data_IF_801478143220
#
_entry.id   IF_801478143220
#
_cell.length_a   1.000
_cell.length_b   1.000
_cell.length_c   1.000
_cell.angle_alpha   90.00
_cell.angle_beta   90.00
_cell.angle_gamma   90.00
#
_symmetry.space_group_name_H-M   'P 1'
#
loop_
_entity.id
_entity.type
_entity.pdbx_description
1 polymer ?
#
# COMPACT_ATOMS: atom_id res chain seq x y z
N UNK A 1 6.29 -12.37 -19.81
CA UNK A 1 5.09 -11.08 -20.20
C UNK A 1 3.97 -11.19 -19.42
N UNK A 2 3.49 -11.00 -18.16
CA UNK A 2 1.95 -10.69 -18.20
C UNK A 2 1.61 -9.40 -18.79
N UNK A 3 1.48 -8.89 -19.92
CA UNK A 3 0.61 -8.00 -20.14
C UNK A 3 -0.72 -8.12 -19.36
N UNK A 4 -1.38 -7.27 -18.61
CA UNK A 4 -2.75 -7.60 -18.67
C UNK A 4 -3.44 -7.18 -19.74
N UNK A 5 -3.70 -8.73 -20.00
CA UNK A 5 -4.77 -8.37 -21.48
C UNK A 5 -6.04 -7.92 -20.90
N UNK A 6 -6.73 -6.48 -21.28
CA UNK A 6 -7.76 -6.25 -20.98
C UNK A 6 -9.37 -7.16 -21.01
N UNK A 7 -9.69 -7.89 -19.99
CA UNK A 7 -10.83 -8.84 -20.07
C UNK A 7 -11.98 -8.32 -19.54
N UNK A 8 -13.32 -9.02 -20.19
CA UNK A 8 -14.74 -8.87 -19.66
C UNK A 8 -14.79 -10.15 -19.19
N UNK A 9 -15.78 -10.04 -18.07
CA UNK A 9 -16.06 -10.86 -17.32
C UNK A 9 -17.64 -11.02 -17.35
N UNK A 10 -17.93 -12.14 -18.28
CA UNK A 10 -19.94 -11.82 -17.83
C UNK A 10 -20.32 -12.92 -17.03
N UNK A 11 -21.16 -12.68 -16.65
CA UNK A 11 -22.11 -13.36 -15.58
C UNK A 11 -23.43 -13.72 -15.58
N UNK A 12 -23.64 -15.01 -15.46
CA UNK A 12 -25.08 -15.54 -15.36
C UNK A 12 -25.49 -15.87 -14.34
N UNK A 13 -25.80 -15.05 -13.20
CA UNK A 13 -26.44 -14.98 -11.48
C UNK A 13 -25.05 -14.93 -11.00
N UNK A 14 -24.35 -15.77 -10.34
CA UNK A 14 -22.82 -15.94 -9.64
C UNK A 14 -22.33 -16.56 -10.56
N UNK A 15 -22.64 -17.36 -11.46
CA UNK A 15 -21.61 -18.05 -12.15
C UNK A 15 -20.72 -16.80 -13.29
N UNK A 16 -19.92 -17.54 -13.54
CA UNK A 16 -18.99 -16.68 -14.36
C UNK A 16 -19.26 -17.59 -16.20
N UNK A 17 -20.05 -17.56 -16.67
CA UNK A 17 -20.65 -17.63 -17.93
C UNK A 17 -19.48 -17.39 -18.91
N UNK A 18 -18.79 -16.18 -19.44
CA UNK A 18 -18.09 -16.02 -20.38
C UNK A 18 -16.71 -15.04 -19.83
N UNK A 19 -15.75 -14.85 -20.64
CA UNK A 19 -14.20 -14.50 -20.16
C UNK A 19 -14.01 -14.09 -21.77
N UNK A 20 -14.18 -12.81 -22.01
CA UNK A 20 -13.67 -11.99 -23.76
C UNK A 20 -12.69 -11.34 -23.59
N UNK A 21 -11.69 -11.09 -24.44
CA UNK A 21 -10.58 -9.97 -24.52
C UNK A 21 -11.41 -9.02 -25.28
N UNK A 22 -10.67 -7.99 -25.01
CA UNK A 22 -11.87 -6.66 -25.71
C UNK A 22 -10.45 -5.40 -26.05
N UNK A 23 -10.94 -4.60 -26.89
CA UNK A 23 -10.01 -3.62 -27.56
C UNK A 23 -9.97 -2.42 -26.24
N UNK A 24 -9.41 -1.68 -26.22
CA UNK A 24 -9.32 -0.58 -24.95
C UNK A 24 -10.03 0.54 -25.87
N UNK A 25 -9.24 0.96 -26.93
CA UNK A 25 -10.05 2.42 -28.02
C UNK A 25 -11.30 1.77 -27.89
N UNK A 26 -12.52 0.98 -27.94
CA UNK A 26 -13.49 0.50 -28.26
C UNK A 26 -14.24 0.07 -27.52
N UNK A 27 -13.96 -0.51 -26.45
CA UNK A 27 -14.46 -1.38 -25.27
C UNK A 27 -15.20 -2.89 -26.11
N UNK A 28 -14.98 -3.01 -27.43
CA UNK A 28 -15.76 -4.40 -28.22
C UNK A 28 -14.94 -5.53 -27.53
N UNK A 29 -15.13 -6.64 -27.61
CA UNK A 29 -14.88 -8.24 -27.61
C UNK A 29 -14.27 -8.39 -28.61
N UNK A 30 -13.44 -8.91 -28.34
CA UNK A 30 -12.65 -9.65 -29.85
C UNK A 30 -12.45 -10.83 -29.42
N UNK A 31 -12.68 -11.54 -28.22
CA UNK A 31 -12.27 -13.25 -28.67
C UNK A 31 -12.39 -13.79 -27.08
N UNK A 32 -13.19 -14.93 -27.13
CA UNK A 32 -13.55 -15.66 -26.20
C UNK A 32 -12.16 -16.50 -25.55
N UNK A 33 -11.69 -15.90 -24.10
CA UNK A 33 -10.64 -16.67 -24.08
C UNK A 33 -10.98 -18.41 -23.27
N UNK A 34 -10.06 -19.46 -24.06
CA UNK A 34 -10.70 -20.81 -24.02
C UNK A 34 -9.10 -20.91 -22.72
N UNK A 35 -8.41 -20.40 -22.02
CA UNK A 35 -7.03 -20.79 -21.21
C UNK A 35 -7.67 -20.14 -20.04
N UNK A 36 -7.56 -20.42 -18.59
CA UNK A 36 -7.80 -20.25 -17.65
C UNK A 36 -6.70 -18.70 -17.47
N UNK A 37 -7.45 -18.16 -16.75
CA UNK A 37 -6.83 -16.38 -16.75
C UNK A 37 -6.87 -16.37 -14.96
N UNK A 38 -5.46 -15.72 -15.12
CA UNK A 38 -4.63 -15.24 -13.63
C UNK A 38 -5.31 -14.32 -13.35
N UNK A 39 -6.20 -13.63 -12.36
CA UNK A 39 -6.16 -12.41 -11.48
C UNK A 39 -5.46 -11.94 -11.15
N UNK A 40 -4.87 -11.02 -10.84
CA UNK A 40 -4.09 -10.93 -9.32
C UNK A 40 -4.68 -9.62 -8.11
N UNK A 41 -4.83 -9.78 -7.08
CA UNK A 41 -4.91 -8.33 -6.40
C UNK A 41 -4.33 -7.34 -7.06
N UNK A 42 -5.76 -6.45 -7.17
CA UNK A 42 -4.76 -4.87 -8.15
C UNK A 42 -5.23 -3.87 -6.19
N UNK A 43 -5.70 -3.95 -5.21
CA UNK A 43 -5.52 -3.53 -3.71
C UNK A 43 -3.89 -4.17 -2.96
N UNK A 44 -3.81 -3.18 -2.34
CA UNK A 44 -2.89 -3.66 -0.99
C UNK A 44 -3.34 -4.53 0.15
N UNK A 45 -4.36 -3.39 0.42
CA UNK A 45 -5.36 -3.69 1.43
C UNK A 45 -6.79 -4.81 1.06
N UNK A 46 -6.95 -5.79 1.15
CA UNK A 46 -7.88 -6.67 0.95
C UNK A 46 -9.52 -6.99 2.20
N UNK A 47 -10.49 -6.57 1.82
CA UNK A 47 -11.20 -6.88 2.87
C UNK A 47 -11.85 -7.82 3.19
N UNK A 48 -11.04 -9.12 3.23
CA UNK A 48 -11.55 -10.30 3.97
C UNK A 48 -12.04 -9.84 5.33
N UNK A 49 -12.69 -11.49 6.29
CA UNK A 49 -13.45 -11.29 7.09
C UNK A 49 -12.59 -10.40 8.43
N UNK A 50 -11.45 -11.26 8.47
CA UNK A 50 -10.75 -10.32 9.24
C UNK A 50 -10.27 -8.91 9.34
N UNK A 51 -10.25 -8.24 8.28
CA UNK A 51 -9.80 -6.68 8.07
C UNK A 51 -11.34 -6.14 8.54
N UNK A 52 -12.26 -6.89 7.87
CA UNK A 52 -13.65 -6.20 8.52
C UNK A 52 -14.45 -6.31 9.61
N UNK A 53 -14.14 -7.17 10.10
CA UNK A 53 -14.27 -7.25 11.87
C UNK A 53 -13.32 -6.13 12.38
N UNK A 54 -12.33 -5.90 11.95
CA UNK A 54 -11.51 -5.64 12.66
C UNK A 54 -11.78 -4.23 12.47
N UNK A 55 -12.46 -3.71 11.36
CA UNK A 55 -12.65 -2.17 10.88
C UNK A 55 -13.87 -1.82 11.91
N UNK A 56 -15.26 -3.30 12.20
CA UNK A 56 -16.19 -3.07 12.90
C UNK A 56 -15.62 -2.52 14.54
N UNK A 57 -13.98 -3.27 14.93
CA UNK A 57 -14.14 -2.95 16.33
C UNK A 57 -13.51 -1.73 16.06
N UNK A 58 -12.70 -0.84 15.32
CA UNK A 58 -12.36 0.49 15.62
C UNK A 58 -13.48 1.54 15.23
N UNK A 59 -14.54 1.26 14.68
CA UNK A 59 -15.53 2.38 14.39
C UNK A 59 -15.93 3.46 15.60
N UNK A 60 -16.01 2.76 16.49
CA UNK A 60 -16.10 3.45 18.52
C UNK A 60 -14.62 4.25 18.89
N UNK A 61 -13.84 3.11 18.64
CA UNK A 61 -12.27 3.69 18.80
C UNK A 61 -11.79 5.26 17.95
N UNK A 62 -12.00 4.81 16.82
CA UNK A 62 -11.39 6.14 15.93
C UNK A 62 -12.20 6.84 15.03
N UNK A 63 -12.99 7.85 16.45
CA UNK A 63 -14.42 8.71 15.86
C UNK A 63 -14.12 9.56 14.11
N UNK A 64 -12.36 9.75 14.01
CA UNK A 64 -12.40 10.41 12.62
C UNK A 64 -12.14 9.93 11.47
N UNK A 65 -12.10 8.49 11.73
CA UNK A 65 -12.76 7.64 10.43
C UNK A 65 -13.85 6.57 10.97
N UNK A 66 -14.86 6.66 11.51
CA UNK A 66 -16.05 6.14 11.78
C UNK A 66 -16.79 6.32 10.38
N UNK A 67 -16.85 7.05 9.97
CA UNK A 67 -18.03 6.73 8.11
C UNK A 67 -17.22 5.52 7.46
N UNK A 68 -15.56 5.87 7.58
CA UNK A 68 -14.65 4.77 6.27
C UNK A 68 -14.24 3.64 7.16
N UNK A 69 -14.61 3.56 8.48
CA UNK A 69 -14.44 1.89 8.97
C UNK A 69 -16.06 1.38 9.03
N UNK A 70 -16.90 1.76 8.84
CA UNK A 70 -18.15 1.24 9.06
C UNK A 70 -18.15 0.69 7.69
N UNK A 71 -18.28 1.24 6.81
CA UNK A 71 -18.35 1.27 4.87
C UNK A 71 -17.58 -0.17 4.93
N UNK A 72 -16.19 0.10 5.22
CA UNK A 72 -14.83 -1.47 5.47
C UNK A 72 -15.72 -2.86 5.79
N UNK A 73 -16.26 -2.45 6.80
CA UNK A 73 -16.80 -3.45 7.52
C UNK A 73 -17.85 -4.30 7.00
N UNK A 74 -18.63 -3.14 6.33
CA UNK A 74 -19.69 -3.84 5.06
C UNK A 74 -19.14 -4.70 3.80
N UNK A 75 -17.66 -4.33 4.27
CA UNK A 75 -16.76 -4.94 2.68
C UNK A 75 -16.91 -4.01 1.52
N UNK A 76 -17.45 -2.81 1.61
CA UNK A 76 -17.41 -1.64 0.85
C UNK A 76 -16.22 -0.92 0.43
N UNK A 77 -15.53 -0.97 -0.68
CA UNK A 77 -14.38 -0.63 -0.52
C UNK A 77 -14.49 1.08 -1.15
N UNK A 78 -13.43 1.50 0.08
CA UNK A 78 -13.57 3.59 -0.17
C UNK A 78 -12.03 3.96 -1.03
N UNK A 79 -12.24 5.40 -1.61
CA UNK A 79 -11.00 5.50 -1.82
C UNK A 79 -10.23 5.71 -0.60
N UNK A 80 -8.55 6.11 -0.33
CA UNK A 80 -8.16 6.02 0.53
C UNK A 80 -7.99 5.43 2.00
N UNK A 81 -8.99 3.85 1.72
CA UNK A 81 -8.82 3.46 2.82
C UNK A 81 -7.40 2.33 3.32
N UNK A 82 -6.65 2.78 1.99
CA UNK A 82 -5.44 1.84 2.21
C UNK A 82 -4.33 3.12 3.30
N UNK A 83 -4.90 4.24 3.77
CA UNK A 83 -4.41 4.83 4.85
C UNK A 83 -4.41 4.31 6.42
N UNK A 84 -5.62 3.77 6.36
CA UNK A 84 -6.00 2.68 7.65
C UNK A 84 -5.18 1.45 7.51
N UNK A 85 -4.44 0.85 7.01
CA UNK A 85 -3.75 -0.30 6.86
C UNK A 85 -2.89 -0.65 7.53
N UNK A 86 -2.10 0.30 8.54
CA UNK A 86 -1.43 -0.45 9.67
C UNK A 86 -2.43 -0.44 11.23
N UNK A 87 -3.54 -0.25 10.83
CA UNK A 87 -4.58 -0.59 12.25
C UNK A 87 -5.29 -2.04 11.70
N UNK A 88 -5.40 -2.00 10.27
CA UNK A 88 -6.46 -2.81 10.21
C UNK A 88 -6.18 -4.02 9.89
N UNK A 89 -4.40 -4.22 9.35
CA UNK A 89 -4.05 -5.77 9.36
C UNK A 89 -2.85 -5.91 10.71
N UNK A 90 -2.63 -6.87 10.57
CA UNK A 90 -1.86 -7.52 11.61
C UNK A 90 -0.38 -7.17 11.66
N UNK A 91 0.04 -6.92 10.80
CA UNK A 91 1.36 -6.28 11.08
C UNK A 91 1.61 -5.68 9.69
N UNK A 92 2.67 -4.47 9.76
CA UNK A 92 3.17 -3.94 8.17
C UNK A 92 4.19 -4.40 8.05
N UNK A 93 5.15 -5.41 6.74
CA UNK A 93 6.08 -5.79 6.21
C UNK A 93 6.55 -5.05 5.44
N UNK A 94 8.16 -4.73 6.03
CA UNK A 94 8.56 -4.12 5.04
C UNK A 94 8.88 -5.56 3.59
N UNK A 95 8.94 -4.61 2.47
CA UNK A 95 8.95 -5.35 0.91
C UNK A 95 10.10 -6.65 1.11
N UNK A 96 11.58 -5.83 2.10
CA UNK A 96 12.34 -7.10 1.90
C UNK A 96 11.79 -8.64 2.47
N UNK A 97 11.49 -8.05 3.58
CA UNK A 97 10.64 -9.57 3.99
C UNK A 97 9.53 -10.22 3.27
N UNK A 98 8.98 -10.17 1.79
CA UNK A 98 8.06 -10.38 0.75
C UNK A 98 8.64 -11.37 0.09
N UNK A 99 10.30 -9.97 -0.36
CA UNK A 99 10.99 -10.80 -1.35
C UNK A 99 11.99 -11.71 -1.08
N UNK A 100 12.33 -13.25 -2.14
CA UNK A 100 13.24 -13.85 -0.71
C UNK A 100 14.17 -13.40 -1.84
N UNK A 101 14.92 -12.36 -1.49
CA UNK A 101 15.75 -11.73 -2.62
C UNK A 101 17.20 -11.50 -1.65
N UNK A 102 18.83 -12.00 -1.98
CA UNK A 102 19.62 -11.96 -1.34
C UNK A 102 20.48 -10.58 -1.15
N UNK A 103 20.27 -9.75 -2.10
CA UNK A 103 21.04 -8.55 -1.95
C UNK A 103 19.97 -7.20 -2.24
N UNK A 104 20.62 -6.05 -1.38
CA UNK A 104 19.73 -4.83 -1.16
C UNK A 104 20.57 -3.90 -2.32
N UNK A 105 20.17 -2.97 -3.22
CA UNK A 105 21.03 -2.44 -3.73
C UNK A 105 20.26 -0.75 -3.96
N UNK A 106 20.68 0.31 -3.12
CA UNK A 106 20.41 1.82 -3.27
C UNK A 106 21.47 2.46 -3.86
N UNK A 107 20.63 3.11 -5.04
CA UNK A 107 21.16 4.09 -6.11
C UNK A 107 20.55 5.29 -5.89
N UNK A 108 21.37 6.53 -5.45
CA UNK A 108 21.48 7.61 -4.67
C UNK A 108 21.19 7.44 -3.57
N UNK A 109 21.79 7.03 -2.03
CA UNK A 109 21.80 6.88 -1.02
C UNK A 109 20.79 8.09 -0.66
N UNK A 110 21.55 8.99 -0.53
CA UNK A 110 21.39 10.63 -0.05
C UNK A 110 20.20 11.42 -0.88
N UNK A 111 20.09 11.05 -2.07
CA UNK A 111 18.11 11.45 -2.64
C UNK A 111 16.93 10.62 -1.30
N UNK A 112 17.15 9.14 -1.93
CA UNK A 112 16.50 7.94 -1.41
C UNK A 112 16.36 8.42 0.61
N UNK A 113 17.29 9.14 1.47
CA UNK A 113 17.21 8.78 2.20
C UNK A 113 16.43 10.58 2.77
N UNK A 114 17.01 12.01 1.69
CA UNK A 114 16.12 12.97 1.78
C UNK A 114 14.64 13.07 1.61
N UNK A 115 14.00 11.92 0.36
CA UNK A 115 12.70 11.69 0.00
C UNK A 115 11.97 11.40 1.21
N UNK A 116 12.56 10.18 1.83
CA UNK A 116 11.96 9.47 3.03
C UNK A 116 11.81 10.30 3.96
N UNK A 117 12.73 11.74 4.40
CA UNK A 117 12.77 12.21 5.60
C UNK A 117 11.89 13.65 5.15
N UNK A 118 11.61 13.60 4.10
CA UNK A 118 10.62 14.82 2.90
C UNK A 118 8.99 14.38 3.50
N UNK A 119 8.94 12.85 3.11
CA UNK A 119 7.74 12.52 3.25
C UNK A 119 7.25 12.39 4.52
N UNK A 120 8.40 11.96 5.46
CA UNK A 120 7.43 12.03 7.32
C UNK A 120 7.82 13.18 7.81
N UNK A 121 7.89 14.15 7.41
CA UNK A 121 7.99 15.41 7.44
C UNK A 121 6.46 16.23 7.10
N UNK A 122 6.00 16.40 5.56
CA UNK A 122 5.32 16.60 5.11
C UNK A 122 3.82 15.27 5.68
N UNK A 123 4.06 14.87 6.02
CA UNK A 123 2.98 13.72 6.75
C UNK A 123 2.77 14.69 8.47
N UNK A 124 3.56 14.42 8.98
CA UNK A 124 3.89 15.34 10.38
C UNK A 124 3.06 16.52 10.12
N UNK A 125 3.17 17.72 9.40
CA UNK A 125 2.88 19.03 9.28
C UNK A 125 1.44 18.70 8.67
N UNK A 126 0.64 17.67 8.15
CA UNK A 126 -0.48 17.46 7.50
C UNK A 126 -1.37 17.28 9.21
N UNK A 127 -0.57 16.18 9.81
CA UNK A 127 -1.64 15.73 10.70
C UNK A 127 -1.50 16.80 11.62
N UNK A 128 -0.58 17.61 12.22
CA UNK A 128 -0.63 18.82 12.87
C UNK A 128 -1.53 19.88 12.20
N UNK A 129 -2.11 20.16 10.62
CA UNK A 129 -3.04 21.28 10.35
C UNK A 129 -4.44 20.55 10.74
N UNK A 130 -4.23 19.35 10.61
CA UNK A 130 -5.27 18.63 10.81
C UNK A 130 -6.26 18.35 12.43
N UNK A 131 -5.05 17.97 13.33
CA UNK A 131 -5.57 18.72 14.69
C UNK A 131 -5.45 19.79 14.90
N UNK A 132 -5.09 21.17 14.39
CA UNK A 132 -5.22 22.58 14.66
C UNK A 132 -7.06 22.86 14.09
N UNK A 133 -7.35 22.35 12.40
CA UNK A 133 -8.55 22.29 12.37
C UNK A 133 -9.68 21.33 13.46
N UNK A 134 -9.17 20.06 13.55
CA UNK A 134 -10.15 19.39 14.73
C UNK A 134 -10.24 20.49 16.02
N UNK A 135 -9.36 21.17 16.58
CA UNK A 135 -9.45 22.04 17.55
C UNK A 135 -10.44 23.04 17.31
N UNK A 136 -10.86 23.52 16.07
CA UNK A 136 -11.97 24.71 15.48
C UNK A 136 -13.19 24.03 15.36
N UNK A 137 -13.12 23.05 15.73
CA UNK A 137 -14.71 21.74 15.62
C UNK A 137 -14.29 20.98 13.74
N UNK A 138 -13.51 21.06 13.16
CA UNK A 138 -12.96 19.83 12.06
C UNK A 138 -13.55 18.32 12.72
N UNK A 139 -13.13 17.55 11.71
CA UNK A 139 -12.59 15.83 12.19
C UNK A 139 -11.47 15.88 12.93
N UNK A 140 -11.55 14.42 13.64
CA UNK A 140 -10.63 14.25 14.81
C UNK A 140 -9.43 13.33 13.90
N UNK A 141 -8.00 13.70 13.40
CA UNK A 141 -7.69 12.74 12.54
C UNK A 141 -7.00 12.09 13.43
N UNK A 142 -6.94 11.12 12.61
CA UNK A 142 -5.88 9.49 12.99
C UNK A 142 -4.47 9.73 12.52
N UNK A 143 -3.94 9.60 13.74
CA UNK A 143 -2.61 9.18 13.91
C UNK A 143 -2.10 7.93 13.51
N UNK A 144 -1.52 8.10 12.18
CA UNK A 144 -0.73 6.20 12.06
C UNK A 144 0.53 6.73 11.39
N UNK A 145 1.16 8.06 11.31
CA UNK A 145 2.51 8.03 11.14
C UNK A 145 3.99 7.37 11.41
N UNK A 146 3.72 6.73 12.76
CA UNK A 146 4.83 5.61 13.56
C UNK A 146 4.67 4.82 12.97
N UNK A 147 3.54 4.09 12.25
CA UNK A 147 3.72 2.76 11.91
C UNK A 147 3.66 3.02 10.50
N UNK A 148 3.44 3.64 9.64
CA UNK A 148 3.50 4.14 8.04
C UNK A 148 4.78 4.30 7.68
N UNK A 149 5.91 4.54 8.25
CA UNK A 149 7.04 4.91 7.47
C UNK A 149 8.48 4.10 8.44
N UNK A 150 9.07 4.15 8.01
CA UNK A 150 10.75 3.78 8.28
C UNK A 150 11.92 4.06 7.64
N UNK A 151 12.50 4.27 8.72
CA UNK A 151 13.69 5.23 7.97
C UNK A 151 15.11 4.45 7.48
N UNK A 152 15.49 4.89 6.27
CA UNK A 152 16.53 4.39 5.36
C UNK A 152 17.52 3.44 6.10
N UNK A 153 17.90 3.91 7.20
CA UNK A 153 18.86 3.44 8.49
C UNK A 153 18.04 2.64 9.44
N UNK A 154 16.64 2.51 9.35
CA UNK A 154 16.53 0.88 9.88
C UNK A 154 15.96 -0.06 8.58
N UNK A 155 15.92 0.45 7.52
CA UNK A 155 15.58 -0.70 6.71
C UNK A 155 17.02 -1.55 5.95
N UNK A 156 17.97 -0.78 6.22
CA UNK A 156 19.10 -1.38 6.48
C UNK A 156 19.71 -2.09 7.38
N UNK A 157 19.77 -1.59 8.46
CA UNK A 157 19.66 -2.77 9.84
C UNK A 157 19.15 -4.31 9.88
N UNK A 158 18.06 -3.54 9.06
CA UNK A 158 16.93 -5.48 9.02
C UNK A 158 17.27 -5.64 8.19
N UNK A 159 17.83 -5.16 7.05
CA UNK A 159 18.55 -6.21 5.82
C UNK A 159 19.29 -6.98 6.31
N UNK A 160 20.76 -6.36 6.61
CA UNK A 160 21.65 -7.18 7.75
C UNK A 160 21.59 -7.89 8.74
N UNK A 161 20.82 -7.76 9.44
CA UNK A 161 20.23 -8.96 10.46
C UNK A 161 19.58 -9.70 9.85
N UNK A 162 18.89 -9.78 8.80
CA UNK A 162 18.51 -11.01 8.03
C UNK A 162 19.46 -11.75 7.70
N UNK A 163 20.78 -10.97 7.20
CA UNK A 163 22.22 -11.49 6.97
C UNK A 163 21.69 -11.61 4.55
N UNK A 164 21.57 -9.56 4.56
CA UNK A 164 20.74 -9.88 3.05
C UNK A 164 22.04 -8.96 3.19
N UNK A 165 22.89 -8.82 1.69
CA UNK A 165 23.77 -8.01 1.05
C UNK A 165 23.15 -6.84 1.01
N UNK A 166 23.76 -5.36 1.73
CA UNK A 166 23.38 -4.03 0.80
C UNK A 166 24.65 -3.54 0.30
N UNK A 167 24.10 -3.30 -0.95
CA UNK A 167 25.03 -1.91 -1.59
C UNK A 167 24.58 -0.46 -1.88
N UNK A 168 25.16 -0.02 -1.97
CA UNK A 168 24.85 1.56 -2.17
C UNK A 168 26.04 2.34 -3.30
N UNK A 169 25.45 3.00 -4.26
CA UNK A 169 25.94 3.84 -5.26
C UNK A 169 25.47 5.21 -5.48
N UNK A 170 26.63 6.10 -5.92
CA UNK A 170 26.50 7.21 -6.53
C UNK A 170 26.66 7.48 -7.80
N UNK A 171 26.71 8.21 -8.64
CA UNK A 171 27.15 8.73 -10.00
C UNK A 171 28.39 9.49 -9.82
N UNK A 172 28.81 9.97 -8.42
CA UNK A 172 29.99 10.61 -7.86
C UNK A 172 30.70 9.75 -6.77
N UNK A 173 32.27 10.17 -6.49
CA UNK A 173 33.30 9.66 -6.01
C UNK A 173 32.23 10.13 -4.72
N UNK A 174 31.88 9.16 -3.48
CA UNK A 174 31.74 9.60 -1.88
C UNK A 174 33.29 9.52 -1.62
N UNK A 175 33.76 10.03 -0.57
CA UNK A 175 34.43 9.74 0.56
C UNK A 175 34.22 9.14 1.30
N UNK A 176 35.30 8.32 2.32
CA UNK A 176 35.08 6.27 1.85
C UNK A 176 34.43 6.16 3.43
N UNK A 177 34.59 7.46 3.87
CA UNK A 177 33.93 7.49 5.47
C UNK A 177 31.79 7.56 5.46
N UNK A 178 31.72 7.82 4.69
CA UNK A 178 29.94 8.01 4.21
C UNK A 178 28.79 6.86 4.62
N UNK A 179 28.47 6.38 5.88
CA UNK A 179 27.51 5.72 6.35
C UNK A 179 26.40 4.78 5.35
#
# INVERSE_FOLDING_TARGET
>A
QTCALPICVDYFGDEIDEISSFAVSDQRSIEVLKAPVVVTACRELLLNDVVRERAAALVTKIPGAADLLEKLAEGIYVEGMESLAPVLVDKMVPLLELTGQRLTVISEPERVRRRAEDLAATTQEFLAAAWTSAASGGQVPVDLSAAAFAHLADVRQLSLAKGLGWWSFNAFASAPDMP
#
